data_IF_945436408106
#
_entry.id   IF_945436408106
#
_cell.length_a   1.000
_cell.length_b   1.000
_cell.length_c   1.000
_cell.angle_alpha   90.00
_cell.angle_beta   90.00
_cell.angle_gamma   90.00
#
_symmetry.space_group_name_H-M   'P 1'
#
loop_
_entity.id
_entity.type
_entity.pdbx_description
1 polymer ?
#
# COMPACT_ATOMS: atom_id res chain seq x y z
N UNK A 1 -24.20 -8.19 -17.91
CA UNK A 1 -23.58 -9.35 -16.55
C UNK A 1 -22.90 -7.77 -16.25
N UNK A 2 -22.30 -7.09 -15.00
CA UNK A 2 -20.92 -6.41 -15.10
C UNK A 2 -20.59 -7.56 -14.55
N UNK A 3 -18.71 -6.73 -15.14
CA UNK A 3 -17.67 -7.58 -14.81
C UNK A 3 -17.25 -7.66 -13.78
N UNK A 4 -16.82 -8.80 -13.14
CA UNK A 4 -16.28 -8.86 -11.58
C UNK A 4 -14.96 -7.88 -11.56
N UNK A 5 -14.91 -7.27 -10.48
CA UNK A 5 -14.28 -6.21 -9.91
C UNK A 5 -13.14 -6.91 -9.11
N UNK A 6 -11.68 -6.28 -9.75
CA UNK A 6 -10.42 -7.01 -8.57
C UNK A 6 -9.46 -5.76 -8.23
N UNK A 7 -9.45 -6.11 -6.79
CA UNK A 7 -8.76 -5.39 -6.11
C UNK A 7 -7.40 -5.96 -5.77
N UNK A 8 -6.10 -5.62 -6.25
CA UNK A 8 -4.61 -6.22 -5.70
C UNK A 8 -4.51 -5.75 -4.51
N UNK A 9 -4.21 -6.91 -3.04
CA UNK A 9 -3.92 -6.54 -2.19
C UNK A 9 -2.57 -7.10 -2.18
N UNK A 10 -1.18 -6.31 -2.34
CA UNK A 10 0.01 -6.87 -2.07
C UNK A 10 0.61 -6.58 -1.20
N UNK A 11 1.37 -7.31 -0.82
CA UNK A 11 2.07 -7.03 0.66
C UNK A 11 2.28 -8.65 1.35
N UNK A 12 2.77 -8.53 2.91
CA UNK A 12 2.41 -9.61 3.71
C UNK A 12 1.01 -10.20 3.82
N UNK A 13 0.67 -11.09 4.04
CA UNK A 13 -0.51 -11.78 4.49
C UNK A 13 -0.79 -11.39 5.79
N UNK A 14 -0.27 -10.64 6.52
CA UNK A 14 -0.85 -9.93 7.66
C UNK A 14 -2.39 -9.76 8.02
N UNK A 15 -2.49 -9.59 9.30
CA UNK A 15 -3.65 -9.37 9.85
C UNK A 15 -4.62 -7.79 9.23
N UNK A 16 -3.94 -6.79 8.82
CA UNK A 16 -4.03 -5.86 8.38
C UNK A 16 -4.61 -6.07 6.67
N UNK A 17 -3.71 -6.97 6.05
CA UNK A 17 -4.21 -7.45 4.44
C UNK A 17 -5.12 -8.50 4.52
N UNK A 18 -5.61 -9.03 5.32
CA UNK A 18 -7.19 -10.08 5.59
C UNK A 18 -7.97 -9.06 6.06
N UNK A 19 -8.19 -8.28 6.79
CA UNK A 19 -8.92 -7.17 7.19
C UNK A 19 -9.40 -6.32 6.20
N UNK A 20 -8.18 -5.67 5.27
CA UNK A 20 -8.78 -4.52 4.27
C UNK A 20 -9.30 -5.92 3.10
N UNK A 21 -9.04 -7.03 3.24
CA UNK A 21 -9.39 -8.26 1.73
C UNK A 21 -11.06 -7.86 2.49
N UNK A 22 -11.71 -8.35 3.62
CA UNK A 22 -12.95 -8.31 4.31
C UNK A 22 -13.41 -7.20 3.83
N UNK A 23 -13.22 -5.65 3.75
CA UNK A 23 -13.91 -4.83 3.43
C UNK A 23 -14.22 -4.58 2.44
N UNK A 24 -12.87 -5.11 1.34
CA UNK A 24 -13.29 -5.04 -0.42
C UNK A 24 -14.29 -5.56 -0.36
N UNK A 25 -14.56 -6.74 -0.27
CA UNK A 25 -15.36 -8.00 -0.30
C UNK A 25 -16.88 -7.18 0.39
N UNK A 26 -16.63 -7.03 1.17
CA UNK A 26 -18.42 -6.05 1.62
C UNK A 26 -18.34 -4.52 0.60
N UNK A 27 -17.26 -3.95 -0.24
CA UNK A 27 -17.72 -3.10 -1.16
C UNK A 27 -17.97 -3.67 -2.21
N UNK A 28 -17.95 -5.44 -2.53
CA UNK A 28 -18.24 -5.62 -3.80
C UNK A 28 -17.47 -6.08 -4.89
N UNK A 29 -15.89 -5.47 -4.81
CA UNK A 29 -14.84 -5.76 -4.81
C UNK A 29 -14.18 -7.22 -4.70
N UNK A 30 -13.61 -8.00 -5.39
CA UNK A 30 -13.18 -9.21 -5.14
C UNK A 30 -11.76 -8.72 -4.92
N UNK A 31 -10.90 -9.27 -3.59
CA UNK A 31 -9.68 -9.05 -3.47
C UNK A 31 -8.84 -9.83 -3.73
N UNK A 32 -7.67 -10.00 -3.92
CA UNK A 32 -6.57 -10.80 -4.43
C UNK A 32 -5.36 -10.80 -3.55
N UNK A 33 -5.46 -11.32 -3.02
CA UNK A 33 -4.04 -11.38 -1.99
C UNK A 33 -2.73 -11.41 -2.76
N UNK A 34 -1.80 -10.91 -3.22
CA UNK A 34 -0.18 -11.05 -3.67
C UNK A 34 0.69 -10.88 -2.40
N UNK A 35 1.32 -11.95 -2.60
CA UNK A 35 2.83 -12.12 -1.65
C UNK A 35 3.86 -11.84 -2.38
N UNK A 36 4.71 -10.59 -2.10
CA UNK A 36 5.96 -10.73 -2.92
C UNK A 36 6.89 -11.50 -1.89
N UNK A 37 7.75 -12.49 -2.58
CA UNK A 37 8.31 -13.72 -2.07
C UNK A 37 10.06 -13.05 -2.25
N UNK A 38 10.76 -12.86 -1.60
CA UNK A 38 12.50 -12.33 -1.59
C UNK A 38 12.87 -13.57 -1.49
N UNK A 39 14.29 -13.28 -2.44
CA UNK A 39 15.51 -15.00 -2.24
C UNK A 39 16.54 -14.07 -1.90
N UNK A 40 17.34 -14.79 -0.80
CA UNK A 40 18.27 -14.61 0.08
C UNK A 40 18.12 -13.22 1.10
N UNK A 41 19.55 -12.38 0.79
CA UNK A 41 19.05 -11.09 1.78
C UNK A 41 17.92 -10.62 1.14
N UNK A 42 16.66 -10.71 0.90
CA UNK A 42 16.63 -9.32 1.28
C UNK A 42 16.46 -8.99 2.04
N UNK A 43 15.21 -7.57 1.97
CA UNK A 43 15.23 -7.01 3.76
C UNK A 43 14.55 -7.68 4.23
N UNK A 44 14.93 -7.44 5.59
CA UNK A 44 15.03 -8.61 7.06
C UNK A 44 13.62 -7.83 7.20
N UNK A 45 12.34 -7.93 6.32
CA UNK A 45 11.33 -7.86 6.84
C UNK A 45 11.19 -9.58 7.57
N UNK A 46 11.43 -9.34 8.85
CA UNK A 46 11.54 -10.35 9.48
C UNK A 46 10.83 -11.77 8.48
N UNK A 47 12.01 -12.61 9.38
CA UNK A 47 11.21 -14.34 9.91
C UNK A 47 10.45 -13.57 11.22
N UNK A 48 9.12 -13.46 10.91
CA UNK A 48 8.65 -12.65 11.71
C UNK A 48 8.45 -14.50 12.25
N UNK A 49 9.14 -15.01 13.01
CA UNK A 49 8.70 -15.75 14.40
C UNK A 49 7.29 -14.95 14.77
N UNK A 50 6.56 -15.70 14.39
CA UNK A 50 4.95 -16.00 14.93
C UNK A 50 5.47 -16.79 16.56
N UNK A 51 5.82 -15.17 17.35
CA UNK A 51 5.98 -15.43 18.82
C UNK A 51 4.56 -15.03 19.24
N UNK A 52 3.24 -15.45 18.90
CA UNK A 52 2.75 -15.93 20.34
C UNK A 52 0.98 -14.65 20.47
N UNK A 53 1.06 -14.19 19.56
CA UNK A 53 -0.49 -13.47 19.75
C UNK A 53 -1.40 -13.71 18.65
N UNK A 54 -1.65 -14.37 17.78
CA UNK A 54 -2.63 -14.49 16.90
C UNK A 54 -2.86 -15.98 15.89
N UNK A 55 -2.37 -17.19 16.87
CA UNK A 55 -1.99 -18.10 16.01
C UNK A 55 -3.63 -18.87 15.57
N UNK A 56 -5.14 -18.55 16.74
CA UNK A 56 -6.02 -18.93 16.24
C UNK A 56 -6.97 -18.95 15.21
N UNK A 57 -7.22 -17.19 14.58
CA UNK A 57 -7.97 -16.65 14.05
C UNK A 57 -7.71 -16.59 12.19
N UNK A 58 -6.59 -16.23 12.16
CA UNK A 58 -6.09 -15.51 10.73
C UNK A 58 -5.54 -16.45 9.84
N UNK A 59 -5.43 -18.00 10.16
CA UNK A 59 -4.82 -19.15 8.81
C UNK A 59 -6.54 -19.43 8.48
N UNK A 60 -7.31 -19.83 9.15
CA UNK A 60 -8.40 -19.94 8.51
C UNK A 60 -9.36 -19.09 7.42
N UNK A 61 -9.31 -17.71 7.80
CA UNK A 61 -9.58 -16.97 7.16
C UNK A 61 -8.95 -16.28 5.56
N UNK A 62 -7.14 -16.53 6.06
CA UNK A 62 -6.33 -16.67 4.90
C UNK A 62 -6.99 -17.15 3.94
N UNK A 63 -7.65 -18.48 3.88
CA UNK A 63 -8.29 -19.59 2.70
C UNK A 63 -9.40 -18.83 2.05
N UNK A 64 -9.82 -17.79 2.70
CA UNK A 64 -11.51 -16.79 1.80
C UNK A 64 -11.38 -16.58 0.88
N UNK A 65 -9.81 -15.77 0.29
CA UNK A 65 -9.36 -15.33 -1.25
C UNK A 65 -8.61 -15.89 -1.78
N UNK A 66 -8.68 -15.49 -3.16
CA UNK A 66 -7.60 -15.85 -4.22
C UNK A 66 -5.93 -15.38 -3.60
N UNK A 67 -5.23 -16.78 -3.26
CA UNK A 67 -3.69 -16.04 -3.25
C UNK A 67 -2.75 -16.47 -4.48
N UNK A 68 -1.77 -15.20 -4.36
CA UNK A 68 -0.90 -15.38 -5.28
C UNK A 68 0.39 -14.88 -4.78
N UNK A 69 1.39 -15.43 -5.41
CA UNK A 69 2.72 -15.14 -5.00
C UNK A 69 3.94 -14.72 -6.09
N UNK A 70 4.77 -13.62 -6.11
CA UNK A 70 5.62 -13.81 -7.09
C UNK A 70 6.79 -13.43 -5.92
N UNK A 71 7.88 -13.55 -6.90
CA UNK A 71 9.40 -13.21 -6.33
C UNK A 71 9.46 -11.59 -6.58
N UNK A 72 10.29 -11.26 -5.83
CA UNK A 72 10.86 -9.67 -5.79
C UNK A 72 11.56 -9.21 -7.05
N UNK A 73 12.35 -9.97 -7.45
CA UNK A 73 13.11 -10.38 -8.91
C UNK A 73 12.48 -10.82 -10.18
N UNK A 74 11.40 -11.08 -9.97
CA UNK A 74 10.46 -11.39 -11.18
C UNK A 74 9.81 -10.21 -11.50
N UNK A 75 9.02 -10.26 -12.35
CA UNK A 75 8.25 -9.43 -13.24
C UNK A 75 6.95 -9.75 -13.19
N UNK A 76 6.17 -9.50 -12.78
CA UNK A 76 4.96 -9.24 -11.91
C UNK A 76 3.53 -9.25 -12.92
N UNK A 77 4.02 -9.03 -14.10
CA UNK A 77 2.68 -9.46 -15.54
C UNK A 77 2.34 -10.32 -15.77
N UNK A 78 3.46 -11.43 -15.55
CA UNK A 78 1.90 -12.65 -15.64
C UNK A 78 1.30 -12.99 -14.43
N UNK A 79 1.53 -13.07 -13.35
CA UNK A 79 0.93 -13.30 -12.31
C UNK A 79 -0.60 -12.49 -12.74
N UNK A 80 -0.08 -11.18 -12.52
CA UNK A 80 -0.81 -10.28 -12.97
C UNK A 80 -2.00 -10.48 -13.80
N UNK A 81 -1.63 -10.97 -15.06
CA UNK A 81 -2.63 -11.49 -16.41
C UNK A 81 -3.28 -12.53 -15.87
N UNK A 82 -2.62 -13.51 -14.87
CA UNK A 82 -3.34 -14.65 -14.64
C UNK A 82 -4.55 -13.90 -13.86
N UNK A 83 -3.90 -13.53 -12.82
CA UNK A 83 -5.03 -12.73 -11.91
C UNK A 83 -6.44 -12.29 -12.72
N UNK A 84 -5.77 -11.19 -13.47
CA UNK A 84 -6.84 -10.68 -14.62
C UNK A 84 -8.09 -12.11 -15.51
N UNK A 85 -7.85 -12.60 -15.46
CA UNK A 85 -8.08 -13.53 -16.82
C UNK A 85 -8.91 -14.52 -15.54
N UNK A 86 -8.63 -14.74 -14.60
CA UNK A 86 -9.02 -15.91 -13.83
C UNK A 86 -10.27 -15.22 -12.74
N UNK A 87 -10.79 -14.07 -12.37
CA UNK A 87 -11.00 -13.12 -11.55
C UNK A 87 -11.62 -12.09 -11.81
N UNK A 88 -11.26 -11.65 -13.06
CA UNK A 88 -12.26 -10.31 -13.10
C UNK A 88 -11.15 -9.26 -13.52
N UNK A 89 -11.52 -7.83 -14.12
CA UNK A 89 -11.12 -6.57 -14.52
C UNK A 89 -10.36 -5.90 -12.95
N UNK A 90 -9.40 -5.57 -13.75
CA UNK A 90 -8.60 -5.16 -12.35
C UNK A 90 -9.30 -3.72 -12.25
N UNK A 91 -9.55 -3.40 -10.94
CA UNK A 91 -9.83 -1.79 -10.61
C UNK A 91 -9.23 -1.33 -10.03
N UNK A 92 -7.87 -1.81 -9.41
CA UNK A 92 -6.96 -1.20 -8.50
C UNK A 92 -5.69 -2.11 -7.93
N UNK A 93 -5.14 -1.38 -7.09
CA UNK A 93 -3.98 -1.84 -6.12
C UNK A 93 -3.79 -1.36 -5.10
N UNK A 94 -3.76 -2.03 -3.92
CA UNK A 94 -3.34 -1.82 -2.81
C UNK A 94 -1.78 -2.16 -2.59
N UNK A 95 -0.98 -1.27 -1.62
CA UNK A 95 0.96 -1.92 -1.61
C UNK A 95 1.02 -1.77 -0.47
N UNK A 96 1.19 -2.75 0.58
CA UNK A 96 1.05 -2.44 1.80
C UNK A 96 2.48 -2.89 1.89
N UNK A 97 3.15 -1.66 2.33
CA UNK A 97 4.86 -1.67 2.79
C UNK A 97 4.78 -2.98 3.59
N UNK A 98 6.07 -3.83 3.59
CA UNK A 98 5.65 -4.83 5.04
C UNK A 98 7.09 -3.65 5.36
N UNK A 99 6.30 -4.34 6.97
CA UNK A 99 6.50 -3.41 8.26
C UNK A 99 7.68 -4.05 8.67
N UNK A 100 8.94 -3.04 8.67
CA UNK A 100 9.88 -3.47 9.33
C UNK A 100 10.48 -2.41 10.52
N UNK A 101 10.87 -3.02 12.02
CA UNK A 101 10.77 -1.89 13.12
C UNK A 101 11.95 -1.16 12.76
N UNK A 102 12.75 -0.52 12.62
CA UNK A 102 13.44 0.19 13.07
C UNK A 102 14.40 -0.41 14.27
N UNK A 103 15.38 -1.06 14.46
CA UNK A 103 16.15 -1.38 15.85
C UNK A 103 16.28 0.18 16.52
N UNK A 104 15.68 -0.36 17.68
CA UNK A 104 15.51 1.08 18.25
C UNK A 104 16.92 1.35 19.10
N UNK A 105 17.08 2.76 19.09
CA UNK A 105 18.42 3.49 19.47
C UNK A 105 19.29 3.45 18.49
N UNK A 106 19.42 2.99 17.72
CA UNK A 106 20.56 3.77 16.51
C UNK A 106 19.89 4.54 15.33
N UNK A 107 21.00 5.56 14.52
CA UNK A 107 20.47 6.14 13.42
C UNK A 107 20.33 5.25 12.57
N UNK A 108 19.22 5.16 11.94
CA UNK A 108 19.40 4.02 10.27
C UNK A 108 20.51 4.36 9.92
N UNK A 109 21.32 3.43 10.02
CA UNK A 109 22.38 3.53 8.20
C UNK A 109 21.45 3.22 7.38
N UNK A 110 21.76 3.44 6.27
CA UNK A 110 21.06 3.71 4.52
C UNK A 110 20.71 1.77 4.59
N UNK A 111 19.21 1.34 4.71
CA UNK A 111 18.94 -0.22 5.01
C UNK A 111 19.65 -0.42 3.17
N UNK A 112 20.02 -1.40 3.61
CA UNK A 112 21.02 -2.38 2.47
C UNK A 112 19.67 -2.73 1.89
N UNK A 113 18.75 -2.92 2.29
CA UNK A 113 17.45 -3.38 1.13
C UNK A 113 16.46 -2.43 0.70
N UNK A 114 17.22 -0.85 1.28
CA UNK A 114 16.50 0.50 0.73
C UNK A 114 16.05 0.00 -1.08
N UNK A 115 16.69 -0.33 -2.11
CA UNK A 115 16.50 -0.51 -3.67
C UNK A 115 15.86 -1.37 -3.63
N UNK A 116 15.50 -2.49 -3.20
CA UNK A 116 14.70 -3.51 -3.05
C UNK A 116 13.04 -3.06 -1.99
N UNK A 117 12.85 -2.27 -1.74
CA UNK A 117 11.30 -1.86 -1.01
C UNK A 117 10.43 -1.00 -1.97
N UNK A 118 11.46 0.23 -2.84
CA UNK A 118 11.43 0.97 -3.67
C UNK A 118 11.24 0.23 -5.39
N UNK A 119 11.83 -1.02 -5.71
CA UNK A 119 11.86 -1.77 -6.92
C UNK A 119 10.54 -1.89 -7.05
N UNK A 120 10.02 -3.26 -6.04
CA UNK A 120 9.08 -3.86 -6.27
C UNK A 120 7.89 -3.13 -6.68
N UNK A 121 6.88 -1.75 -5.80
CA UNK A 121 6.19 -0.97 -5.86
C UNK A 121 6.15 -0.59 -7.11
N UNK A 122 7.62 0.05 -8.01
CA UNK A 122 7.49 0.35 -9.29
C UNK A 122 7.82 -0.65 -9.77
N UNK A 123 7.78 -1.95 -10.17
CA UNK A 123 7.43 -3.26 -10.90
C UNK A 123 5.97 -3.31 -11.14
N UNK A 124 5.60 -3.46 -9.51
CA UNK A 124 4.04 -3.51 -9.77
C UNK A 124 3.31 -2.30 -10.53
N UNK A 125 3.63 -1.10 -10.09
CA UNK A 125 2.68 0.25 -10.96
C UNK A 125 3.18 0.03 -12.52
N UNK A 126 4.35 -0.50 -13.25
CA UNK A 126 4.60 -0.89 -14.65
C UNK A 126 3.54 -1.81 -14.87
N UNK A 127 3.74 -2.90 -14.06
CA UNK A 127 2.72 -4.05 -14.49
C UNK A 127 1.34 -3.91 -14.75
N UNK A 128 0.44 -3.81 -13.40
CA UNK A 128 -0.42 -2.96 -13.08
C UNK A 128 -1.13 -2.33 -14.09
N UNK A 129 -0.43 -1.13 -15.21
CA UNK A 129 -0.68 -0.02 -15.87
C UNK A 129 -1.50 -0.41 -16.72
N UNK A 130 -1.77 -1.52 -18.01
CA UNK A 130 -2.25 -1.97 -18.67
C UNK A 130 -3.66 -2.53 -18.38
N UNK A 131 -3.73 -3.12 -17.61
CA UNK A 131 -4.98 -3.34 -16.94
C UNK A 131 -5.76 -2.26 -16.39
N UNK A 132 -5.21 -1.38 -15.53
CA UNK A 132 -6.04 -0.04 -15.33
C UNK A 132 -6.71 0.94 -16.00
N UNK A 133 -5.55 0.86 -17.37
CA UNK A 133 -6.16 1.43 -18.55
C UNK A 133 -7.49 1.13 -19.12
N UNK A 134 -7.24 -0.20 -19.66
CA UNK A 134 -8.22 -1.65 -20.09
C UNK A 134 -9.41 -0.58 -19.04
N UNK A 135 -9.53 -0.79 -17.71
CA UNK A 135 -10.78 -0.86 -16.96
C UNK A 135 -10.95 0.06 -17.07
N UNK A 136 -10.34 1.54 -17.44
CA UNK A 136 -10.84 3.09 -17.25
C UNK A 136 -11.52 3.43 -18.47
N UNK A 137 -11.10 2.36 -19.76
CA UNK A 137 -11.97 2.44 -20.67
C UNK A 137 -13.66 1.98 -21.28
N UNK A 138 -13.22 1.21 -20.25
CA UNK A 138 -14.88 0.08 -20.02
C UNK A 138 -15.66 0.58 -19.01
N UNK A 139 -15.32 1.74 -18.25
CA UNK A 139 -16.22 2.59 -17.60
C UNK A 139 -16.58 1.80 -16.26
N UNK A 140 -15.50 1.45 -15.48
CA UNK A 140 -15.65 0.81 -14.57
C UNK A 140 -15.37 1.50 -12.96
N UNK A 141 -15.85 2.17 -13.29
CA UNK A 141 -15.51 3.57 -12.19
C UNK A 141 -14.30 4.20 -11.82
N UNK A 142 -13.95 4.57 -10.48
CA UNK A 142 -12.92 5.17 -10.47
C UNK A 142 -11.65 3.86 -10.01
N UNK A 143 -10.99 4.06 -10.51
CA UNK A 143 -9.15 3.03 -10.70
C UNK A 143 -8.67 3.84 -9.35
N UNK A 144 -7.98 3.05 -9.16
CA UNK A 144 -6.96 3.34 -8.00
C UNK A 144 -5.42 2.47 -8.26
N UNK A 145 -4.65 3.47 -7.68
CA UNK A 145 -3.23 2.96 -6.62
C UNK A 145 -2.60 3.25 -5.41
N UNK A 146 -2.84 2.39 -4.53
CA UNK A 146 -2.76 3.13 -3.47
C UNK A 146 -1.43 2.41 -2.92
N UNK A 147 -0.45 3.56 -1.95
CA UNK A 147 0.86 2.41 -1.16
C UNK A 147 0.45 3.00 -0.01
N UNK A 148 0.52 2.17 1.52
CA UNK A 148 0.13 2.12 2.70
C UNK A 148 1.83 1.76 3.19
N UNK A 149 1.75 2.41 4.09
CA UNK A 149 3.15 2.72 4.84
C UNK A 149 2.41 2.91 6.47
N UNK A 150 3.37 2.01 7.45
CA UNK A 150 3.41 1.94 8.96
C UNK A 150 4.16 2.74 9.68
N UNK A 151 4.26 3.75 9.91
CA UNK A 151 4.99 4.53 10.70
C UNK A 151 4.53 5.57 11.94
N UNK A 152 4.63 7.15 11.69
CA UNK A 152 4.11 7.57 13.17
C UNK A 152 2.38 8.55 12.47
N UNK A 153 1.85 7.60 11.28
CA UNK A 153 0.57 8.12 10.99
C UNK A 153 0.58 9.97 10.95
N UNK A 154 2.04 10.28 10.73
CA UNK A 154 2.19 12.04 10.62
C UNK A 154 3.12 12.42 9.56
N UNK A 155 2.93 10.79 8.43
CA UNK A 155 3.72 11.15 7.38
C UNK A 155 5.63 11.48 7.30
N UNK A 156 5.84 10.97 8.72
CA UNK A 156 7.17 10.98 9.04
C UNK A 156 7.29 12.63 9.21
N UNK A 157 6.65 13.39 10.24
CA UNK A 157 7.00 14.65 10.41
C UNK A 157 6.42 14.71 11.90
N UNK A 158 6.51 13.87 12.36
CA UNK A 158 6.48 14.15 13.94
C UNK A 158 7.65 14.30 14.82
N UNK A 159 9.01 13.90 14.46
CA UNK A 159 10.19 14.63 14.39
C UNK A 159 11.09 13.70 15.00
N UNK A 160 10.47 12.30 15.40
CA UNK A 160 11.25 11.59 16.01
C UNK A 160 11.70 10.37 15.29
N UNK A 161 13.11 10.12 15.94
CA UNK A 161 13.60 8.78 15.24
C UNK A 161 13.03 7.65 14.64
N UNK A 162 11.64 7.44 14.66
CA UNK A 162 11.15 6.04 14.44
C UNK A 162 10.85 6.14 13.28
N UNK A 163 10.90 7.33 12.27
CA UNK A 163 10.56 7.10 10.67
C UNK A 163 11.58 6.75 10.01
N UNK A 164 11.29 5.90 9.44
CA UNK A 164 12.55 4.91 8.48
C UNK A 164 12.31 6.11 6.85
N UNK A 165 13.38 6.80 6.25
CA UNK A 165 13.31 7.55 5.19
C UNK A 165 13.38 7.11 3.79
N UNK A 166 13.33 5.18 4.17
CA UNK A 166 12.76 4.63 2.98
C UNK A 166 11.31 4.47 2.86
N UNK A 167 11.00 4.45 3.84
CA UNK A 167 9.34 4.55 3.76
C UNK A 167 8.93 5.69 3.20
N UNK A 168 9.03 6.76 4.01
CA UNK A 168 9.28 8.47 3.32
C UNK A 168 8.85 8.58 1.84
N UNK A 169 9.71 7.57 1.02
CA UNK A 169 9.90 8.04 -0.32
C UNK A 169 8.52 7.02 -1.29
N UNK A 170 7.81 6.73 -0.29
CA UNK A 170 6.42 5.97 -1.38
C UNK A 170 5.47 6.99 -1.65
N UNK A 171 5.12 8.29 -0.75
CA UNK A 171 4.96 9.20 -1.50
C UNK A 171 5.17 9.96 -2.64
N UNK A 172 6.68 9.84 -2.78
CA UNK A 172 7.13 10.44 -4.25
C UNK A 172 6.67 9.32 -5.17
N UNK A 173 6.82 8.01 -5.66
CA UNK A 173 6.24 7.39 -6.38
C UNK A 173 4.77 7.44 -6.88
N UNK A 174 3.89 7.54 -5.35
CA UNK A 174 2.46 7.85 -5.82
C UNK A 174 2.45 9.46 -6.41
N UNK A 175 2.71 10.53 -5.79
CA UNK A 175 2.92 11.61 -6.62
C UNK A 175 3.09 11.81 -8.34
N UNK A 176 4.24 10.56 -8.53
CA UNK A 176 4.83 10.78 -10.01
C UNK A 176 3.92 10.03 -10.63
N UNK A 177 3.32 8.38 -10.14
CA UNK A 177 2.15 8.40 -10.73
C UNK A 177 0.86 8.83 -11.26
N UNK A 178 0.37 9.83 -9.86
CA UNK A 178 -0.90 10.59 -10.10
C UNK A 178 -0.12 11.18 -11.51
N UNK A 179 0.95 12.16 -11.22
CA UNK A 179 1.13 12.98 -13.13
C UNK A 179 1.17 12.29 -14.24
N UNK A 180 1.58 11.07 -13.64
CA UNK A 180 1.54 10.12 -14.84
C UNK A 180 -0.07 9.76 -15.37
N UNK A 181 -0.76 9.37 -14.58
CA UNK A 181 -2.00 8.41 -14.79
C UNK A 181 -3.14 9.34 -14.48
N UNK A 182 -3.40 10.35 -15.12
CA UNK A 182 -4.80 11.01 -14.81
C UNK A 182 -6.19 10.78 -14.36
N UNK A 183 -6.37 9.51 -15.20
CA UNK A 183 -7.69 8.57 -14.92
C UNK A 183 -7.39 7.91 -13.84
N UNK A 184 -6.33 7.51 -12.69
CA UNK A 184 -6.00 6.57 -11.79
C UNK A 184 -6.13 7.54 -10.67
N UNK A 185 -7.21 7.01 -9.68
CA UNK A 185 -6.78 7.78 -8.19
C UNK A 185 -5.59 7.27 -7.45
N UNK A 186 -4.55 8.20 -7.63
CA UNK A 186 -3.02 7.53 -6.53
C UNK A 186 -3.35 8.52 -5.48
N UNK A 187 -2.79 7.39 -4.34
CA UNK A 187 -2.68 7.81 -2.58
C UNK A 187 -1.55 7.48 -2.02
N UNK A 188 -0.59 8.01 -1.58
CA UNK A 188 -0.14 7.28 -0.34
C UNK A 188 -0.49 7.34 1.05
N UNK A 189 -0.61 6.13 2.07
CA UNK A 189 -1.29 6.50 3.27
C UNK A 189 -0.26 5.88 3.96
N UNK A 190 0.30 6.81 5.53
CA UNK A 190 0.76 6.48 6.11
C UNK A 190 -0.10 6.18 7.70
N UNK A 191 0.07 4.74 8.11
CA UNK A 191 -0.91 4.58 9.38
C UNK A 191 0.31 4.64 10.77
N UNK A 192 -0.09 4.76 11.68
CA UNK A 192 -0.11 5.04 12.90
C UNK A 192 0.74 3.91 13.51
N UNK A 193 2.06 3.16 13.74
CA UNK A 193 2.52 1.54 14.02
C UNK A 193 1.17 0.61 15.16
N UNK A 194 0.83 2.05 16.05
CA UNK A 194 0.00 1.41 17.16
C UNK A 194 -1.17 0.97 16.48
N UNK A 195 -1.87 1.29 15.48
CA UNK A 195 -3.02 1.06 15.32
C UNK A 195 -3.50 -0.34 14.77
N UNK A 196 -4.49 -1.18 15.52
CA UNK A 196 -4.38 -2.30 15.15
C UNK A 196 -5.48 -2.74 13.43
N UNK A 197 -5.52 -3.83 13.32
CA UNK A 197 -5.63 -4.20 11.62
C UNK A 197 -7.17 -3.73 11.21
N UNK A 198 -8.07 -3.56 12.73
CA UNK A 198 -9.41 -3.55 12.03
C UNK A 198 -9.68 -1.90 11.69
N UNK A 199 -8.44 -1.03 12.31
CA UNK A 199 -8.49 0.77 13.26
C UNK A 199 -8.08 0.67 10.90
N UNK A 200 -6.36 0.46 11.32
CA UNK A 200 -5.86 0.57 9.78
C UNK A 200 -6.28 0.15 8.19
N UNK A 201 -7.33 -1.01 8.59
CA UNK A 201 -7.99 -1.17 7.80
C UNK A 201 -9.17 -0.49 7.08
N UNK A 202 -10.08 0.37 8.56
CA UNK A 202 -10.90 1.36 8.10
C UNK A 202 -10.59 2.56 7.62
N UNK A 203 -9.21 2.81 7.77
CA UNK A 203 -8.58 4.09 7.72
C UNK A 203 -8.04 3.95 6.24
N UNK A 204 -7.78 3.04 5.47
CA UNK A 204 -7.10 2.30 4.03
C UNK A 204 -8.51 2.49 3.11
N UNK A 205 -9.80 1.95 3.42
CA UNK A 205 -10.57 1.83 2.96
C UNK A 205 -11.57 3.25 3.11
N UNK A 206 -11.42 4.37 4.05
CA UNK A 206 -11.88 5.75 3.97
C UNK A 206 -10.96 6.16 3.08
N UNK A 207 -9.96 6.08 2.83
CA UNK A 207 -8.54 6.83 1.76
C UNK A 207 -9.59 6.21 0.31
N UNK A 208 -9.57 4.94 -0.15
CA UNK A 208 -10.28 4.43 -0.84
C UNK A 208 -11.18 5.16 -1.91
N UNK A 209 -12.12 5.34 -0.34
CA UNK A 209 -13.77 6.26 -1.01
C UNK A 209 -13.63 7.33 -0.86
N UNK A 210 -12.34 8.19 -0.48
CA UNK A 210 -12.53 9.39 -0.43
C UNK A 210 -12.72 10.22 -1.63
N UNK A 211 -13.99 11.11 -2.29
CA UNK A 211 -14.39 12.08 -2.56
C UNK A 211 -12.96 12.86 -3.08
N UNK A 212 -12.13 13.77 -2.36
CA UNK A 212 -11.41 14.99 -2.84
C UNK A 212 -9.84 13.93 -3.52
N UNK A 213 -10.25 13.97 -4.57
CA UNK A 213 -8.70 13.26 -5.25
C UNK A 213 -7.40 14.12 -5.62
N UNK A 214 -7.57 15.43 -4.73
CA UNK A 214 -6.37 16.35 -4.81
C UNK A 214 -5.38 15.95 -3.98
N UNK A 215 -5.66 15.56 -2.68
CA UNK A 215 -4.77 15.08 -1.47
C UNK A 215 -3.96 13.77 -2.12
N UNK A 216 -2.58 13.59 -1.98
CA UNK A 216 -2.42 12.78 -2.49
C UNK A 216 -1.40 12.20 -1.04
N UNK A 217 -0.70 12.36 0.03
CA UNK A 217 -0.62 11.67 1.27
C UNK A 217 -1.88 12.10 2.27
N UNK A 218 -1.97 11.05 3.18
CA UNK A 218 -2.41 11.27 4.18
C UNK A 218 -1.69 10.43 5.32
N UNK A 219 -1.67 11.12 6.56
CA UNK A 219 -1.52 10.51 7.55
C UNK A 219 -2.66 9.96 8.31
N UNK A 220 -2.52 8.91 8.99
CA UNK A 220 -3.80 8.29 10.10
C UNK A 220 -3.47 8.16 11.10
N UNK A 221 -3.49 8.69 12.49
CA UNK A 221 -3.11 7.90 13.89
C UNK A 221 -3.83 8.75 15.16
N UNK A 222 -2.87 8.91 15.79
CA UNK A 222 -3.84 9.65 17.16
C UNK A 222 -4.36 10.57 16.83
N UNK A 223 -4.01 11.42 16.02
CA UNK A 223 -4.36 12.80 15.65
C UNK A 223 -5.42 12.88 14.93
N UNK A 224 -5.84 11.88 14.65
CA UNK A 224 -7.01 11.61 13.24
C UNK A 224 -6.13 11.53 12.01
N UNK A 225 -6.89 11.75 11.04
CA UNK A 225 -6.79 12.15 9.88
C UNK A 225 -6.08 13.71 9.20
N UNK A 226 -4.59 13.08 8.91
CA UNK A 226 -3.41 14.81 8.75
C UNK A 226 -3.23 14.54 7.15
N UNK A 227 -3.13 15.45 6.51
CA UNK A 227 -2.18 15.49 5.17
C UNK A 227 -1.36 16.78 5.33
N UNK A 228 -0.40 16.97 4.09
CA UNK A 228 0.82 18.53 4.28
C UNK A 228 0.27 19.55 3.75
N UNK A 229 0.39 20.60 4.09
CA UNK A 229 -0.21 21.61 3.72
C UNK A 229 1.47 22.58 3.56
N UNK A 230 1.39 23.49 2.31
CA UNK A 230 2.34 24.32 1.95
C UNK A 230 2.26 25.80 3.11
N UNK A 231 2.82 25.84 4.09
CA UNK A 231 2.74 26.66 4.45
C UNK A 231 3.37 28.07 3.67
N UNK A 232 3.00 29.23 3.29
CA UNK A 232 4.03 30.32 2.93
C UNK A 232 4.24 31.06 4.31
N UNK A 233 5.53 31.08 4.55
CA UNK A 233 6.54 31.80 5.41
C UNK A 233 6.98 33.27 4.30
N UNK A 234 6.89 34.57 4.91
CA UNK A 234 7.36 35.18 4.26
C UNK A 234 8.75 35.55 4.39
N UNK A 235 9.48 35.18 4.06
CA UNK A 235 10.96 34.84 4.26
C UNK A 235 12.04 36.15 3.25
N UNK A 236 11.33 37.04 2.73
CA UNK A 236 11.87 38.28 2.79
C UNK A 236 11.11 39.52 3.42
N UNK A 237 12.19 39.93 3.66
CA UNK A 237 11.82 41.72 4.63
C UNK A 237 10.87 42.62 3.03
N UNK A 238 10.21 43.12 3.30
CA UNK A 238 9.17 43.78 2.62
C UNK A 238 10.15 45.31 2.08
N UNK A 239 10.81 45.39 1.16
CA UNK A 239 11.71 46.08 0.59
C UNK A 239 10.98 47.65 0.56
#
# INVERSE_FOLDING_TARGET
>A
MHETQVCLVVGPCDPLAVRLADRLHDLGITPVLLEIVWSGDGPDVGRLENRDAEKGIALEKLQRFPRYSVRADEDPQQVIQRVRKLHGAIRGLVYLQPGSPLPQGRPSPIRSDAPYLFRVPFLLAKAVRPFLMEAGESGLGKLWFMTVTRQDGLLGMSGGDDCDPVLGGMGGITKSLRAEWSDVFCRSVDLAIEMDADQASAAVVAELLDPNRMIVEVGHGPQGRVTLEAVGEALWPTI
#
